data_IF_031805298626
#
_entry.id   IF_031805298626
#
_cell.length_a   1.000
_cell.length_b   1.000
_cell.length_c   1.000
_cell.angle_alpha   90.00
_cell.angle_beta   90.00
_cell.angle_gamma   90.00
#
_symmetry.space_group_name_H-M   'P 1'
#
loop_
_entity.id
_entity.type
_entity.pdbx_description
1 polymer ?
#
# COMPACT_ATOMS: atom_id res chain seq x y z
N UNK A 1 -29.69 10.75 -17.35
CA UNK A 1 -30.32 9.99 -16.73
C UNK A 1 -29.69 8.78 -16.32
N UNK A 2 -29.35 7.83 -17.03
CA UNK A 2 -28.53 6.34 -17.06
C UNK A 2 -27.02 6.76 -16.72
N UNK A 3 -26.60 7.55 -17.26
CA UNK A 3 -24.44 8.11 -17.17
C UNK A 3 -24.72 8.83 -16.05
N UNK A 4 -25.34 9.54 -15.96
CA UNK A 4 -25.48 10.31 -14.01
C UNK A 4 -25.23 9.97 -13.37
N UNK A 5 -25.74 8.44 -13.10
CA UNK A 5 -25.72 7.23 -11.66
C UNK A 5 -24.27 6.98 -11.64
N UNK A 6 -23.59 6.47 -13.22
CA UNK A 6 -22.30 5.74 -13.29
C UNK A 6 -21.41 6.96 -12.43
N UNK A 7 -21.34 8.33 -13.25
CA UNK A 7 -20.48 9.27 -12.48
C UNK A 7 -20.91 9.59 -10.88
N UNK A 8 -21.83 9.44 -10.14
CA UNK A 8 -22.66 9.97 -9.24
C UNK A 8 -21.87 8.82 -8.75
N UNK A 9 -22.12 7.27 -8.66
CA UNK A 9 -20.87 6.38 -8.14
C UNK A 9 -19.77 6.39 -8.42
N UNK A 10 -18.71 6.99 -9.22
CA UNK A 10 -17.60 7.13 -9.12
C UNK A 10 -17.20 8.21 -8.22
N UNK A 11 -18.20 9.28 -8.21
CA UNK A 11 -17.56 10.54 -7.27
C UNK A 11 -17.67 10.26 -5.95
N UNK A 12 -18.74 9.45 -5.62
CA UNK A 12 -18.79 8.70 -3.94
C UNK A 12 -17.49 7.70 -3.87
N UNK A 13 -16.64 6.60 -4.71
CA UNK A 13 -15.68 6.30 -4.68
C UNK A 13 -14.55 6.86 -4.19
N UNK A 14 -14.21 8.14 -5.20
CA UNK A 14 -13.52 8.81 -4.73
C UNK A 14 -13.69 9.88 -3.49
N UNK A 15 -14.58 10.11 -3.55
CA UNK A 15 -14.84 10.97 -1.90
C UNK A 15 -14.23 9.98 -1.02
N UNK A 16 -14.95 8.41 -1.27
CA UNK A 16 -14.45 8.04 0.04
C UNK A 16 -12.54 7.39 0.24
N UNK A 17 -12.14 7.80 -1.40
CA UNK A 17 -10.94 8.00 -1.15
C UNK A 17 -10.07 9.30 -0.39
N UNK A 18 -10.53 9.89 -0.33
CA UNK A 18 -10.08 11.38 0.08
C UNK A 18 -10.46 10.93 1.76
N UNK A 19 -11.55 10.82 1.70
CA UNK A 19 -11.95 10.65 2.94
C UNK A 19 -10.79 9.61 4.16
N UNK A 20 -10.55 8.46 3.71
CA UNK A 20 -9.87 7.55 3.76
C UNK A 20 -8.06 7.84 4.24
N UNK A 21 -8.05 9.47 3.08
CA UNK A 21 -6.34 9.31 3.36
C UNK A 21 -6.49 10.67 4.05
N UNK A 22 -7.32 11.03 4.75
CA UNK A 22 -7.97 11.57 5.98
C UNK A 22 -7.74 10.24 6.86
N UNK A 23 -7.16 9.45 7.28
CA UNK A 23 -7.71 8.66 8.35
C UNK A 23 -8.53 8.50 8.46
N UNK A 24 -10.15 8.89 7.84
CA UNK A 24 -11.29 8.60 8.84
C UNK A 24 -11.79 7.75 7.99
N UNK A 25 -11.51 6.59 8.17
CA UNK A 25 -11.51 4.94 7.70
C UNK A 25 -13.09 4.25 7.88
N UNK A 26 -13.79 4.59 9.38
CA UNK A 26 -14.65 3.72 9.37
C UNK A 26 -16.05 4.82 8.13
N UNK A 27 -16.08 5.83 7.89
CA UNK A 27 -16.72 6.85 6.92
C UNK A 27 -16.05 6.63 5.37
N UNK A 28 -15.07 6.14 5.55
CA UNK A 28 -14.61 5.89 3.87
C UNK A 28 -15.33 4.52 3.62
N UNK A 29 -15.78 3.56 5.07
CA UNK A 29 -15.96 2.51 4.61
C UNK A 29 -17.45 2.02 4.14
N UNK A 30 -18.15 3.29 5.22
CA UNK A 30 -20.00 3.46 4.59
C UNK A 30 -19.68 3.67 2.73
N UNK A 31 -19.17 4.95 2.30
CA UNK A 31 -19.17 5.58 1.39
C UNK A 31 -18.73 5.00 0.02
N UNK A 32 -18.16 3.68 0.55
CA UNK A 32 -17.50 2.68 -0.44
C UNK A 32 -18.83 1.35 -0.50
N UNK A 33 -19.18 0.86 0.58
CA UNK A 33 -20.43 0.12 0.85
C UNK A 33 -21.76 0.36 -0.02
N UNK A 34 -21.70 2.09 0.16
CA UNK A 34 -22.81 2.64 -0.74
C UNK A 34 -22.60 2.91 -2.32
N UNK A 35 -20.98 2.93 -2.51
CA UNK A 35 -20.95 3.00 -4.13
C UNK A 35 -20.66 1.45 -4.67
N UNK A 36 -20.45 0.74 -3.88
CA UNK A 36 -20.68 -0.81 -4.27
C UNK A 36 -22.43 -1.23 -4.57
N UNK A 37 -23.26 -0.88 -3.72
CA UNK A 37 -24.73 -1.18 -3.13
C UNK A 37 -25.25 0.06 -4.75
N UNK A 38 -24.85 1.23 -5.29
CA UNK A 38 -25.29 1.81 -6.04
C UNK A 38 -24.86 1.06 -7.65
N UNK A 39 -23.39 0.57 -7.59
CA UNK A 39 -22.94 -0.07 -8.82
C UNK A 39 -24.07 -1.11 -9.11
N UNK A 40 -23.80 -2.26 -8.17
CA UNK A 40 -25.27 -3.44 -8.59
C UNK A 40 -26.52 -2.73 -8.49
N UNK A 41 -26.45 -1.97 -8.34
CA UNK A 41 -27.97 -1.60 -9.02
C UNK A 41 -27.99 -0.74 -10.46
N UNK A 42 -26.84 -0.56 -10.80
CA UNK A 42 -26.76 0.16 -12.42
C UNK A 42 -26.68 -0.71 -13.11
N UNK A 43 -27.32 -0.35 -14.26
CA UNK A 43 -27.39 -0.90 -15.93
C UNK A 43 -26.30 -1.49 -16.41
N UNK A 44 -25.17 -1.40 -15.91
CA UNK A 44 -23.60 -1.58 -16.19
C UNK A 44 -23.77 -3.18 -16.86
N UNK A 45 -23.25 -3.60 -17.59
CA UNK A 45 -23.05 -5.21 -17.94
C UNK A 45 -22.29 -5.67 -16.62
N UNK A 46 -22.81 -7.27 -16.86
CA UNK A 46 -22.17 -8.19 -15.69
C UNK A 46 -20.59 -8.06 -15.47
N UNK A 47 -19.99 -7.98 -16.38
CA UNK A 47 -18.54 -8.09 -16.34
C UNK A 47 -17.78 -7.19 -15.67
N UNK A 48 -18.40 -5.47 -16.00
CA UNK A 48 -17.74 -4.49 -15.59
C UNK A 48 -18.38 -4.38 -13.69
N UNK A 49 -19.47 -4.94 -13.62
CA UNK A 49 -20.21 -4.97 -12.17
C UNK A 49 -19.49 -5.79 -11.29
N UNK A 50 -18.96 -7.10 -12.09
CA UNK A 50 -18.32 -8.17 -11.41
C UNK A 50 -16.76 -7.16 -11.27
N UNK A 51 -16.18 -6.66 -11.93
CA UNK A 51 -14.77 -6.21 -11.77
C UNK A 51 -14.82 -5.10 -10.29
N UNK A 52 -15.94 -4.08 -10.85
CA UNK A 52 -15.96 -3.06 -9.17
C UNK A 52 -16.18 -3.56 -7.96
N UNK A 53 -17.10 -4.63 -7.99
CA UNK A 53 -17.27 -5.29 -7.09
C UNK A 53 -15.62 -5.96 -6.26
N UNK A 54 -14.99 -6.59 -7.31
CA UNK A 54 -13.57 -7.08 -6.72
C UNK A 54 -12.68 -5.35 -6.38
N UNK A 55 -12.74 -5.09 -6.72
CA UNK A 55 -11.94 -3.09 -6.51
C UNK A 55 -13.13 -2.98 -4.78
N UNK A 56 -13.94 -3.29 -4.51
CA UNK A 56 -15.06 -2.21 -3.28
C UNK A 56 -14.50 -3.80 -2.66
N UNK A 57 -14.14 -4.96 -2.64
CA UNK A 57 -13.88 -6.03 -1.43
C UNK A 57 -12.10 -5.48 -1.17
N UNK A 58 -11.77 -5.42 -2.38
CA UNK A 58 -10.11 -5.19 -2.43
C UNK A 58 -10.11 -4.12 -1.25
N UNK A 59 -10.40 -2.48 -1.38
CA UNK A 59 -10.53 -1.51 -0.68
C UNK A 59 -11.12 -1.83 0.56
N UNK A 60 -12.40 -2.53 1.02
CA UNK A 60 -13.26 -3.05 2.33
C UNK A 60 -11.94 -3.69 3.47
N UNK A 61 -11.53 -4.50 2.47
CA UNK A 61 -10.31 -5.32 3.13
C UNK A 61 -9.70 -4.38 3.90
N UNK A 62 -8.99 -3.92 2.50
CA UNK A 62 -8.15 -2.26 3.48
C UNK A 62 -8.25 -1.56 4.92
N UNK A 63 -9.89 -1.20 4.16
CA UNK A 63 -9.88 0.00 5.37
C UNK A 63 -10.33 -1.41 6.93
N UNK A 64 -10.91 -2.50 6.69
CA UNK A 64 -10.77 -2.93 7.32
C UNK A 64 -9.68 -3.29 8.56
N UNK A 65 -8.19 -3.40 7.54
CA UNK A 65 -6.28 -3.87 8.59
C UNK A 65 -6.66 -2.29 9.00
N UNK A 66 -6.97 -0.87 8.46
CA UNK A 66 -6.61 -0.08 9.26
C UNK A 66 -7.70 0.28 10.31
N UNK A 67 -8.65 -0.28 10.27
CA UNK A 67 -9.42 -0.76 11.24
C UNK A 67 -9.63 -1.52 12.57
N UNK A 68 -8.32 -2.15 12.46
CA UNK A 68 -7.96 -3.28 13.17
C UNK A 68 -9.17 -4.63 13.21
N UNK A 69 -9.48 -4.35 12.13
CA UNK A 69 -11.34 -5.37 11.96
C UNK A 69 -10.30 -6.47 10.95
N UNK A 70 -9.28 -7.36 11.29
CA UNK A 70 -8.29 -8.47 10.58
C UNK A 70 -9.45 -9.26 10.05
N UNK A 71 -10.27 -9.47 10.88
CA UNK A 71 -11.70 -11.11 10.24
C UNK A 71 -12.11 -10.68 9.04
N UNK A 72 -12.55 -9.65 9.04
CA UNK A 72 -13.36 -9.21 8.11
C UNK A 72 -12.44 -8.38 7.48
N UNK A 73 -11.15 -8.21 7.35
CA UNK A 73 -10.74 -7.90 6.30
C UNK A 73 -9.82 -9.04 5.58
N UNK A 74 -9.87 -10.12 6.03
CA UNK A 74 -9.32 -11.71 5.20
C UNK A 74 -10.60 -11.74 4.56
N UNK A 75 -12.19 -11.57 4.96
CA UNK A 75 -13.14 -11.96 4.59
C UNK A 75 -13.17 -11.21 3.03
N UNK A 76 -13.25 -10.01 3.46
CA UNK A 76 -13.12 -8.99 2.06
C UNK A 76 -11.95 -9.11 1.16
N UNK A 77 -10.78 -9.18 1.52
CA UNK A 77 -9.84 -9.67 0.20
C UNK A 77 -9.90 -11.39 -0.13
N UNK A 78 -10.11 -12.13 0.28
CA UNK A 78 -10.72 -13.35 0.40
C UNK A 78 -12.03 -13.31 -0.78
N UNK A 79 -12.94 -12.58 -0.62
CA UNK A 79 -14.00 -12.27 -1.78
C UNK A 79 -13.59 -11.16 -3.09
N UNK A 80 -12.47 -10.82 -2.71
CA UNK A 80 -12.00 -10.08 -3.94
C UNK A 80 -11.12 -11.01 -4.85
N UNK A 81 -10.39 -11.76 -3.90
CA UNK A 81 -9.81 -13.00 -4.74
C UNK A 81 -10.63 -14.16 -5.87
N UNK A 82 -11.94 -14.32 -4.87
CA UNK A 82 -12.72 -15.47 -5.49
C UNK A 82 -13.72 -14.57 -6.85
N UNK A 83 -13.96 -13.75 -6.80
CA UNK A 83 -14.54 -12.65 -7.65
C UNK A 83 -13.74 -12.78 -9.31
N UNK A 84 -12.14 -12.81 -8.93
CA UNK A 84 -11.08 -13.30 -10.38
C UNK A 84 -10.97 -14.41 -10.80
N UNK A 85 -11.42 -14.96 -12.18
CA UNK A 85 -10.88 -15.53 -12.93
C UNK A 85 -9.82 -15.70 -12.70
N UNK A 86 -9.25 -16.88 -12.91
CA UNK A 86 -7.78 -17.40 -12.83
C UNK A 86 -7.36 -17.51 -14.29
N UNK A 87 -6.25 -16.83 -15.06
CA UNK A 87 -6.13 -16.71 -16.52
C UNK A 87 -6.60 -15.74 -17.31
N UNK A 88 -7.54 -15.06 -16.82
CA UNK A 88 -8.68 -14.58 -17.77
C UNK A 88 -8.31 -12.87 -17.50
N UNK A 89 -8.22 -12.73 -16.23
CA UNK A 89 -8.47 -11.46 -15.30
C UNK A 89 -6.48 -10.86 -14.88
N UNK A 90 -6.54 -9.75 -15.16
CA UNK A 90 -5.51 -8.51 -15.31
C UNK A 90 -4.80 -9.20 -13.85
N UNK A 91 -3.51 -9.92 -14.70
CA UNK A 91 -2.70 -10.00 -13.27
C UNK A 91 -1.97 -9.20 -12.07
N UNK A 92 -1.88 -7.53 -12.58
CA UNK A 92 -2.14 -6.39 -12.19
C UNK A 92 -2.90 -6.13 -10.98
N UNK A 93 -4.45 -6.79 -11.00
CA UNK A 93 -4.97 -6.95 -9.99
C UNK A 93 -4.97 -8.07 -8.53
N UNK A 94 -4.67 -9.11 -9.52
CA UNK A 94 -4.19 -10.11 -8.37
C UNK A 94 -3.48 -10.15 -7.76
N UNK A 95 -1.81 -9.20 -8.39
CA UNK A 95 -0.38 -8.47 -7.54
C UNK A 95 -1.00 -7.64 -6.33
N UNK A 96 -2.60 -7.16 -6.58
CA UNK A 96 -2.35 -5.67 -6.02
C UNK A 96 -3.24 -6.44 -4.55
N UNK A 97 -3.87 -7.33 -4.73
CA UNK A 97 -4.65 -8.20 -3.75
C UNK A 97 -3.85 -9.04 -2.69
N UNK A 98 -2.81 -9.98 -3.36
CA UNK A 98 -1.68 -10.16 -2.78
C UNK A 98 -1.21 -8.98 -1.82
N UNK A 99 -0.75 -8.25 -2.31
CA UNK A 99 -0.06 -7.11 -1.69
C UNK A 99 -1.13 -6.63 0.06
N UNK A 100 -2.30 -6.28 -0.54
CA UNK A 100 -3.11 -6.25 0.59
C UNK A 100 -3.33 -7.68 1.64
N UNK A 101 -3.01 -8.69 1.27
CA UNK A 101 -2.82 -9.58 2.29
C UNK A 101 -1.68 -9.37 2.93
N UNK A 102 -0.46 -9.45 2.25
CA UNK A 102 0.71 -8.83 3.06
C UNK A 102 0.69 -7.51 4.03
N UNK A 103 0.16 -6.31 3.34
CA UNK A 103 -0.22 -5.73 4.71
C UNK A 103 -1.50 -5.97 5.91
N UNK A 104 -2.12 -6.84 5.85
CA UNK A 104 -3.15 -7.38 6.77
C UNK A 104 -2.33 -8.40 7.50
N UNK A 105 -1.18 -9.19 6.85
CA UNK A 105 -0.71 -10.14 7.64
C UNK A 105 0.56 -9.33 8.68
N UNK A 106 1.24 -8.28 8.70
CA UNK A 106 2.03 -7.23 8.56
C UNK A 106 1.32 -6.34 9.97
N UNK A 107 0.29 -6.47 9.91
CA UNK A 107 -0.70 -5.09 10.64
C UNK A 107 -1.26 -6.58 11.44
N UNK A 108 -1.35 -7.41 11.84
CA UNK A 108 -1.35 -8.42 12.60
C UNK A 108 -0.66 -9.03 13.26
N UNK A 109 0.89 -8.13 12.98
CA UNK A 109 2.14 -8.85 13.42
C UNK A 109 2.52 -9.99 12.97
N UNK A 110 2.54 -10.29 11.58
CA UNK A 110 2.24 -12.01 11.56
C UNK A 110 3.25 -11.78 10.39
N UNK A 111 4.53 -11.39 10.77
CA UNK A 111 6.12 -11.39 9.99
C UNK A 111 6.00 -11.93 8.99
N UNK A 112 6.02 -14.04 9.59
CA UNK A 112 6.66 -14.67 8.32
C UNK A 112 5.41 -14.98 6.93
N UNK A 113 4.38 -14.51 7.72
CA UNK A 113 3.38 -14.70 6.40
C UNK A 113 3.13 -13.22 5.96
N UNK A 114 3.72 -12.10 6.09
CA UNK A 114 3.66 -10.83 5.33
C UNK A 114 4.86 -11.11 4.23
N UNK A 115 5.68 -11.92 4.97
CA UNK A 115 6.89 -11.87 4.76
C UNK A 115 6.60 -12.30 3.46
N UNK A 116 6.04 -13.74 3.22
CA UNK A 116 5.37 -14.72 2.30
C UNK A 116 4.72 -13.80 0.84
N UNK A 117 3.83 -13.10 1.07
CA UNK A 117 3.25 -12.72 0.45
C UNK A 117 3.95 -11.39 -0.21
N UNK A 118 4.44 -10.74 0.42
CA UNK A 118 5.37 -9.52 -0.42
C UNK A 118 6.35 -10.49 -1.47
N UNK A 119 6.98 -11.76 -0.94
CA UNK A 119 7.77 -11.74 -1.96
C UNK A 119 7.23 -12.68 -3.17
N UNK A 120 5.78 -13.19 -3.01
CA UNK A 120 4.78 -13.62 -3.94
C UNK A 120 4.77 -12.42 -4.42
N UNK A 121 4.35 -11.30 -4.39
CA UNK A 121 4.50 -10.21 -5.17
C UNK A 121 5.31 -9.71 -6.08
N UNK A 122 6.92 -10.20 -5.74
CA UNK A 122 7.83 -9.42 -6.73
C UNK A 122 8.69 -10.80 -7.54
N UNK A 123 8.09 -12.30 -7.13
CA UNK A 123 8.00 -13.18 -7.86
C UNK A 123 7.92 -14.26 -8.44
N UNK A 124 6.45 -14.31 -8.55
CA UNK A 124 5.68 -15.02 -8.85
C UNK A 124 4.64 -14.21 -10.13
N UNK A 125 5.32 -12.89 -10.45
CA UNK A 125 4.77 -12.68 -11.76
C UNK A 125 5.21 -12.11 -12.77
N UNK A 126 5.15 -11.83 -13.87
CA UNK A 126 5.91 -11.89 -15.46
C UNK A 126 6.66 -10.39 -14.86
N UNK A 127 8.03 -10.28 -15.41
CA UNK A 127 8.56 -9.08 -15.79
C UNK A 127 7.52 -7.96 -16.53
N UNK A 128 6.48 -8.42 -17.33
CA UNK A 128 5.99 -7.06 -17.90
C UNK A 128 5.11 -6.73 -16.90
N UNK A 129 4.60 -7.48 -15.85
CA UNK A 129 3.32 -7.16 -15.03
C UNK A 129 4.43 -6.27 -13.80
N UNK A 130 5.26 -6.84 -13.44
CA UNK A 130 6.18 -5.73 -11.83
C UNK A 130 7.06 -4.56 -12.99
N UNK A 131 7.42 -4.51 -14.30
CA UNK A 131 7.47 -3.38 -14.36
C UNK A 131 6.84 -2.26 -15.16
N UNK A 132 5.36 -3.00 -15.19
CA UNK A 132 3.82 -1.74 -15.40
C UNK A 132 3.69 -1.27 -13.84
N UNK A 133 3.82 -1.47 -12.72
CA UNK A 133 3.72 -1.33 -11.30
C UNK A 133 4.81 -1.51 -10.90
N UNK A 134 5.76 -1.20 -10.78
CA UNK A 134 7.10 -0.50 -9.45
C UNK A 134 6.91 -0.44 -8.84
N UNK A 135 5.55 0.63 -8.86
CA UNK A 135 5.27 1.59 -7.18
C UNK A 135 5.12 0.25 -6.21
N UNK A 136 4.24 -0.66 -6.86
CA UNK A 136 4.12 -1.87 -5.86
C UNK A 136 5.39 -2.88 -5.56
N UNK A 137 6.12 -2.52 -6.58
CA UNK A 137 7.61 -3.29 -6.30
C UNK A 137 8.24 -2.80 -5.00
N UNK A 138 8.26 -1.14 -5.17
CA UNK A 138 8.99 -0.24 -4.21
C UNK A 138 8.58 -0.43 -2.65
N UNK A 139 6.78 -0.31 -3.06
CA UNK A 139 6.24 -0.65 -1.69
C UNK A 139 6.75 -2.08 -0.80
N UNK A 140 7.42 -3.27 -1.77
CA UNK A 140 7.10 -4.83 -1.27
C UNK A 140 8.41 -4.61 -0.58
N UNK A 141 9.29 -3.89 -1.47
CA UNK A 141 10.55 -4.09 -0.75
C UNK A 141 11.24 -2.99 0.45
N UNK A 142 10.81 -1.69 0.57
CA UNK A 142 10.61 -1.16 1.71
C UNK A 142 9.77 -1.94 2.68
N UNK A 143 8.62 -2.67 2.52
CA UNK A 143 7.74 -3.43 3.45
C UNK A 143 8.94 -4.69 4.24
N UNK A 144 9.67 -5.60 3.30
CA UNK A 144 10.29 -6.44 3.73
C UNK A 144 11.82 -5.43 4.41
N UNK A 145 12.22 -4.95 4.03
CA UNK A 145 13.22 -3.93 4.65
C UNK A 145 12.62 -3.97 6.10
N UNK A 146 11.45 -3.43 6.26
CA UNK A 146 10.91 -2.98 7.51
C UNK A 146 10.45 -4.65 8.58
N UNK A 147 10.23 -5.46 7.59
CA UNK A 147 10.34 -6.55 8.51
C UNK A 147 11.64 -7.29 8.52
N UNK A 148 12.74 -7.34 8.07
CA UNK A 148 14.02 -7.41 8.61
C UNK A 148 14.71 -6.51 9.76
N UNK A 149 14.23 -4.85 10.07
CA UNK A 149 14.65 -4.08 11.37
C UNK A 149 13.67 -4.48 12.13
N UNK A 150 12.37 -5.15 12.33
CA UNK A 150 11.57 -5.84 13.29
C UNK A 150 12.07 -6.86 13.48
N UNK A 151 12.69 -7.68 12.87
CA UNK A 151 13.46 -9.25 13.17
C UNK A 151 14.86 -8.95 13.55
N UNK A 152 15.50 -7.89 13.72
CA UNK A 152 16.97 -7.20 13.81
C UNK A 152 17.92 -8.16 12.85
N UNK A 153 17.70 -8.28 11.57
CA UNK A 153 18.63 -8.45 10.49
C UNK A 153 18.68 -7.23 9.62
N UNK A 154 19.81 -6.74 10.25
CA UNK A 154 20.39 -5.26 9.57
C UNK A 154 20.80 -5.83 7.92
N UNK A 155 21.66 -6.71 7.55
CA UNK A 155 21.74 -7.18 5.94
C UNK A 155 20.84 -7.19 5.16
N UNK A 156 19.78 -8.30 5.69
CA UNK A 156 18.59 -7.89 4.72
C UNK A 156 17.65 -6.67 4.82
N UNK A 157 17.69 -5.79 5.78
CA UNK A 157 17.15 -4.51 6.30
C UNK A 157 17.84 -3.77 4.93
N UNK A 158 19.05 -3.79 4.93
CA UNK A 158 20.29 -2.82 4.63
C UNK A 158 19.89 -2.99 2.74
N UNK A 159 19.92 -4.47 2.00
CA UNK A 159 19.73 -5.22 1.13
C UNK A 159 18.46 -4.47 0.25
N UNK A 160 17.14 -4.75 1.17
CA UNK A 160 15.59 -4.48 0.57
C UNK A 160 15.86 -3.05 0.53
N UNK A 161 16.03 -2.41 1.41
CA UNK A 161 15.83 -0.85 1.46
C UNK A 161 16.77 -0.03 0.19
N UNK A 162 17.71 -0.81 -0.08
CA UNK A 162 18.80 -0.53 -1.58
C UNK A 162 17.89 -0.47 -2.67
N UNK A 163 17.14 -1.75 -2.86
CA UNK A 163 16.25 -2.17 -4.09
C UNK A 163 15.03 -1.09 -4.05
N UNK A 164 14.75 -0.89 -2.52
CA UNK A 164 13.10 -0.31 -3.03
C UNK A 164 14.02 1.05 -3.52
N UNK A 165 14.77 1.89 -2.88
CA UNK A 165 15.68 2.82 -3.10
C UNK A 165 16.28 3.72 -4.69
N UNK A 166 16.42 2.40 -5.12
CA UNK A 166 16.77 2.76 -6.59
C UNK A 166 15.61 2.50 -7.39
N UNK A 167 14.39 1.82 -6.85
CA UNK A 167 13.23 2.05 -7.85
C UNK A 167 12.36 3.04 -7.54
N UNK A 168 12.44 4.08 -5.86
CA UNK A 168 11.80 5.61 -6.21
C UNK A 168 12.50 6.63 -6.62
N UNK A 169 13.79 6.18 -7.08
CA UNK A 169 14.50 7.07 -7.71
C UNK A 169 13.88 6.85 -9.55
N UNK A 170 14.05 5.61 -9.63
CA UNK A 170 13.18 5.29 -10.97
C UNK A 170 12.10 6.38 -11.56
N UNK A 171 11.07 6.13 -10.74
CA UNK A 171 9.59 6.15 -10.23
C UNK A 171 9.69 7.83 -10.46
N UNK A 172 10.38 8.59 -9.93
CA UNK A 172 11.07 10.12 -9.60
C UNK A 172 10.10 10.12 -8.19
N UNK A 173 9.93 9.08 -7.07
CA UNK A 173 8.50 9.28 -5.91
C UNK A 173 9.34 10.20 -4.74
N UNK A 174 9.31 11.36 -4.74
CA UNK A 174 9.76 12.15 -3.54
C UNK A 174 9.23 11.46 -2.27
N UNK A 175 8.05 11.07 -2.27
CA UNK A 175 7.08 10.22 -1.08
C UNK A 175 8.03 8.78 -0.61
N UNK A 176 7.99 8.39 -1.73
CA UNK A 176 8.80 6.94 -1.09
C UNK A 176 10.20 7.33 -0.90
N UNK A 177 10.90 8.17 -1.86
CA UNK A 177 12.57 8.72 -2.00
C UNK A 177 12.42 8.55 0.05
N UNK A 178 11.32 9.48 0.70
CA UNK A 178 11.52 10.04 2.14
C UNK A 178 10.98 9.20 2.99
N UNK A 179 10.63 8.25 2.60
CA UNK A 179 9.84 6.99 3.60
C UNK A 179 11.14 6.00 3.87
N UNK A 180 12.05 5.59 2.42
CA UNK A 180 13.02 4.94 2.32
C UNK A 180 14.19 5.73 2.87
N UNK A 181 14.32 6.87 2.99
CA UNK A 181 15.57 7.32 3.50
C UNK A 181 15.28 7.53 5.18
N UNK A 182 13.87 7.68 5.87
CA UNK A 182 13.95 7.52 7.07
C UNK A 182 13.99 6.39 7.77
N UNK A 183 13.84 5.29 7.00
CA UNK A 183 13.56 3.33 7.71
C UNK A 183 15.73 3.35 7.24
N UNK A 184 15.73 3.83 6.21
CA UNK A 184 17.44 3.66 6.45
C UNK A 184 18.37 4.26 7.15
N UNK A 185 17.84 5.69 7.76
CA UNK A 185 18.55 6.43 8.76
C UNK A 185 18.35 5.63 10.48
N UNK A 186 16.93 5.17 10.12
CA UNK A 186 16.78 4.02 11.81
C UNK A 186 17.52 2.63 11.66
N UNK A 187 17.99 2.10 10.24
CA UNK A 187 18.31 0.66 10.18
C UNK A 187 19.89 0.89 10.47
N UNK A 188 20.51 2.35 10.13
CA UNK A 188 22.10 2.93 10.51
C UNK A 188 22.02 3.09 11.87
N UNK A 189 21.10 3.49 12.77
CA UNK A 189 21.23 3.81 14.37
C UNK A 189 21.12 2.37 14.97
N UNK A 190 19.88 1.46 14.32
CA UNK A 190 20.44 0.08 14.80
C UNK A 190 21.53 -0.23 14.82
N UNK A 191 21.84 -0.59 13.42
CA UNK A 191 23.36 -1.08 13.14
C UNK A 191 24.54 -0.11 12.62
N UNK A 192 25.00 0.34 14.20
CA UNK A 192 26.12 1.24 13.19
C UNK A 192 27.39 1.00 12.32
N UNK A 193 27.19 -0.57 12.47
CA UNK A 193 28.17 -1.25 11.79
C UNK A 193 28.27 -0.96 9.82
N UNK A 194 26.67 -1.14 9.65
CA UNK A 194 26.37 -1.05 8.36
C UNK A 194 26.97 0.56 7.63
N UNK A 195 27.41 1.63 8.56
CA UNK A 195 27.72 2.96 8.46
C UNK A 195 28.89 2.90 7.28
N UNK A 196 29.61 1.85 7.44
CA UNK A 196 30.92 1.65 6.88
C UNK A 196 30.52 1.19 5.19
N UNK A 197 29.11 0.94 5.09
CA UNK A 197 29.44 0.78 3.44
C UNK A 197 29.31 1.82 2.37
N UNK A 198 30.43 1.38 1.71
CA UNK A 198 30.83 2.99 0.78
C UNK A 198 29.41 3.35 -0.03
N UNK A 199 28.26 2.74 -0.19
CA UNK A 199 26.95 2.83 -0.67
C UNK A 199 26.25 3.67 0.25
N UNK A 200 26.51 4.00 1.65
CA UNK A 200 25.68 4.33 2.87
C UNK A 200 26.41 5.75 2.88
N UNK A 201 26.11 6.73 2.24
CA UNK A 201 26.72 7.88 2.96
C UNK A 201 25.11 8.39 4.32
N UNK A 202 25.87 7.52 5.59
CA UNK A 202 25.02 8.01 7.15
C UNK A 202 24.72 9.39 7.19
N UNK A 203 25.38 10.05 7.22
CA UNK A 203 25.15 11.74 7.84
C UNK A 203 24.71 12.37 7.18
N UNK A 204 24.76 12.05 4.98
CA UNK A 204 23.27 12.90 4.36
C UNK A 204 22.15 11.96 4.53
N UNK A 205 22.16 10.92 4.80
CA UNK A 205 21.01 10.22 5.18
C UNK A 205 20.20 10.54 6.59
N UNK A 206 20.57 10.93 7.64
CA UNK A 206 20.42 11.29 8.66
C UNK A 206 19.86 12.75 8.43
N UNK A 207 20.71 13.36 8.46
CA UNK A 207 19.88 15.17 7.56
C UNK A 207 18.73 14.88 6.89
N UNK A 208 18.87 14.00 5.37
CA UNK A 208 17.45 14.15 4.94
C UNK A 208 16.52 13.43 5.47
N UNK A 209 16.35 12.45 6.87
CA UNK A 209 15.07 12.09 7.65
C UNK A 209 15.06 12.68 8.48
N UNK A 210 15.69 13.69 9.12
CA UNK A 210 15.84 14.22 10.41
C UNK A 210 14.76 16.31 9.71
N UNK A 211 15.28 16.63 8.30
CA UNK A 211 14.69 17.81 7.67
C UNK A 211 12.84 16.91 7.03
N UNK A 212 12.81 15.84 6.37
CA UNK A 212 11.48 14.93 6.34
C UNK A 212 10.53 14.94 7.99
N UNK A 213 11.33 14.80 8.51
CA UNK A 213 10.75 14.59 10.40
C UNK A 213 10.34 15.95 10.40
N UNK A 214 11.30 17.07 10.12
CA UNK A 214 11.34 18.31 10.52
C UNK A 214 9.75 19.00 9.48
N UNK A 215 9.58 18.41 8.50
CA UNK A 215 8.42 19.07 8.03
C UNK A 215 7.53 18.63 7.85
N UNK A 216 7.37 17.01 8.40
CA UNK A 216 6.33 16.72 8.69
C UNK A 216 5.63 16.86 10.30
N UNK A 217 6.74 17.38 11.04
CA UNK A 217 5.82 18.16 12.38
C UNK A 217 5.62 19.21 12.42
N UNK A 218 5.91 20.07 11.18
CA UNK A 218 5.45 21.36 11.03
C UNK A 218 4.62 21.06 10.43
N UNK A 219 4.07 20.34 9.62
CA UNK A 219 2.54 20.27 9.01
C UNK A 219 1.71 19.25 10.13
N UNK A 220 2.20 18.79 10.87
CA UNK A 220 1.59 18.12 12.27
C UNK A 220 1.30 18.85 13.03
N UNK A 221 2.01 20.14 13.20
CA UNK A 221 1.71 21.27 14.16
C UNK A 221 0.54 21.87 13.67
N UNK A 222 0.28 21.78 12.62
CA UNK A 222 -1.13 22.55 12.16
C UNK A 222 -2.18 21.41 12.04
N UNK A 223 -2.04 20.20 12.03
CA UNK A 223 -3.03 18.84 12.21
C UNK A 223 -2.61 18.39 13.12
N UNK A 224 -3.15 18.89 14.86
CA UNK A 224 -3.21 17.86 15.67
C UNK A 224 -4.25 16.66 15.31
N UNK A 225 -3.69 15.68 15.01
CA UNK A 225 -4.61 14.64 14.31
C UNK A 225 -3.68 13.17 14.18
N UNK A 226 -3.12 12.26 15.04
CA UNK A 226 -2.70 11.14 15.03
C UNK A 226 -2.02 10.60 13.85
N UNK A 227 -0.35 10.50 14.69
CA UNK A 227 0.38 9.95 13.49
C UNK A 227 0.25 8.90 12.86
N UNK A 228 -0.81 8.46 12.22
CA UNK A 228 -0.87 7.30 10.93
C UNK A 228 -0.23 7.56 9.76
N UNK A 229 0.98 7.06 10.04
CA UNK A 229 1.86 7.05 8.65
C UNK A 229 1.03 6.39 7.55
N UNK A 230 0.98 7.34 6.20
CA UNK A 230 0.44 7.01 5.46
C UNK A 230 0.54 5.45 4.73
N UNK A 231 0.59 4.92 5.20
CA UNK A 231 0.48 3.51 4.35
C UNK A 231 -0.87 2.94 3.33
N UNK A 232 -0.25 2.45 2.04
CA UNK A 232 -0.94 2.31 1.05
C UNK A 232 -2.35 2.86 0.76
N UNK A 233 -2.13 3.92 0.04
CA UNK A 233 -2.90 4.55 -0.96
C UNK A 233 -2.16 4.10 -2.60
N UNK A 234 -1.84 3.50 -3.19
CA UNK A 234 -1.88 3.22 -4.59
C UNK A 234 -3.06 3.60 -5.07
N UNK A 235 -3.64 4.52 -5.78
CA UNK A 235 -5.34 4.55 -5.91
C UNK A 235 -5.02 3.68 -7.23
N UNK A 236 -5.74 2.74 -7.14
CA UNK A 236 -6.48 1.86 -8.69
C UNK A 236 -7.40 2.37 -9.12
N UNK A 237 -7.99 3.51 -8.48
CA UNK A 237 -8.98 4.88 -9.02
C UNK A 237 -8.30 5.54 -10.18
N UNK A 238 -7.03 5.96 -10.37
CA UNK A 238 -6.25 6.67 -11.34
C UNK A 238 -6.22 6.12 -12.58
N UNK A 239 -6.71 5.44 -13.15
CA UNK A 239 -7.04 4.49 -14.45
C UNK A 239 -8.53 4.48 -14.94
#
# INVERSE_FOLDING_TARGET
>A
MEKDNIELIGTKANLASLVAAEGRYAEARELYREAEQDHDQSSEDPASKRLASCRYAATQGRLHTELKNFTAAGQELHRSLNILNSGEDNALYRRAIEYCFANLRLAENDLAEARIHYEKCLNEYDKAVTDKDQVRSCGCYYKLGHIALLTQDGVEAADQLEKAANIASEIRSMGWQGRIATLQATLVQQHPELAARPDINSVQLQRRADALRAALASLSAEEEGLGKEFHIYTPWQTR
#
